data_IF_491372217898
#
_entry.id   IF_491372217898
#
_cell.length_a   1.000
_cell.length_b   1.000
_cell.length_c   1.000
_cell.angle_alpha   90.00
_cell.angle_beta   90.00
_cell.angle_gamma   90.00
#
_symmetry.space_group_name_H-M   'P 1'
#
loop_
_entity.id
_entity.type
_entity.pdbx_description
1 polymer ?
#
# COMPACT_ATOMS: atom_id res chain seq x y z
N UNK A 1 22.00 -2.22 -9.94
CA UNK A 1 21.05 -1.18 -9.14
C UNK A 1 21.66 0.09 -9.98
N UNK A 2 20.52 0.38 -10.73
CA UNK A 2 20.38 1.40 -11.95
C UNK A 2 20.33 2.67 -10.93
N UNK A 3 21.26 3.67 -11.14
CA UNK A 3 20.96 4.82 -10.63
C UNK A 3 19.76 5.49 -11.57
N UNK A 4 18.56 5.82 -10.90
CA UNK A 4 17.51 6.49 -11.27
C UNK A 4 17.87 7.52 -11.17
N UNK A 5 18.29 8.73 -12.48
CA UNK A 5 18.60 9.75 -12.40
C UNK A 5 17.31 10.43 -12.14
N UNK A 6 16.74 11.20 -11.59
CA UNK A 6 16.08 12.23 -10.47
C UNK A 6 16.02 13.23 -11.51
N UNK A 7 15.56 14.18 -12.49
CA UNK A 7 14.98 14.81 -13.41
C UNK A 7 13.87 15.95 -12.19
N UNK A 8 15.22 16.67 -11.18
CA UNK A 8 14.69 17.81 -10.50
C UNK A 8 13.64 18.60 -10.87
N UNK A 9 13.24 19.03 -12.46
CA UNK A 9 12.73 20.18 -12.50
C UNK A 9 11.32 19.61 -12.99
N UNK A 10 10.52 18.37 -12.99
CA UNK A 10 9.64 17.80 -13.16
C UNK A 10 8.29 17.05 -11.93
N UNK A 11 8.66 17.06 -11.18
CA UNK A 11 8.24 16.83 -9.72
C UNK A 11 6.76 18.09 -9.51
N UNK A 12 5.43 17.15 -9.79
CA UNK A 12 4.47 17.72 -9.73
C UNK A 12 4.05 18.22 -8.15
N UNK A 13 5.01 17.89 -7.06
CA UNK A 13 4.67 18.18 -5.68
C UNK A 13 5.71 18.81 -5.21
N UNK A 14 5.53 19.58 -4.22
CA UNK A 14 6.82 20.20 -3.00
C UNK A 14 7.25 18.94 -1.66
N UNK A 15 8.19 18.95 -1.38
CA UNK A 15 8.40 18.38 0.04
C UNK A 15 7.19 18.25 0.66
N UNK A 16 7.07 17.81 2.06
CA UNK A 16 6.24 17.36 2.80
C UNK A 16 5.96 18.20 3.64
N UNK A 17 7.25 19.16 4.17
CA UNK A 17 7.29 20.21 5.30
C UNK A 17 6.56 21.10 4.50
N UNK A 18 6.31 21.31 3.22
CA UNK A 18 5.54 22.39 2.63
C UNK A 18 3.94 22.09 2.76
N UNK A 19 3.48 21.06 2.66
CA UNK A 19 2.10 20.25 2.70
C UNK A 19 1.39 21.18 3.22
N UNK A 20 0.01 21.39 2.74
CA UNK A 20 -1.19 21.97 3.11
C UNK A 20 -1.74 21.19 4.04
N UNK A 21 -2.46 22.35 5.36
CA UNK A 21 -3.05 21.21 6.61
C UNK A 21 -3.99 20.02 6.03
N UNK A 22 -4.74 20.20 4.77
CA UNK A 22 -5.27 18.76 4.52
C UNK A 22 -4.14 17.71 4.46
N UNK A 23 -2.82 17.98 4.02
CA UNK A 23 -2.04 17.01 3.20
C UNK A 23 -1.95 17.16 2.15
N UNK A 24 -2.08 18.10 1.13
CA UNK A 24 -1.71 18.05 -0.64
C UNK A 24 -0.44 18.90 -0.39
N UNK A 25 0.62 18.08 -1.21
CA UNK A 25 1.89 18.15 -1.55
C UNK A 25 2.05 18.52 -3.08
N UNK A 26 0.66 18.60 -3.77
CA UNK A 26 0.84 18.91 -5.17
C UNK A 26 -0.68 18.39 -6.42
N UNK A 27 -0.51 18.45 -7.07
CA UNK A 27 -1.30 18.50 -8.07
C UNK A 27 -0.77 18.33 -9.75
N UNK A 28 -1.53 17.20 -10.37
CA UNK A 28 -1.15 17.25 -11.78
C UNK A 28 0.19 16.01 -11.59
N UNK A 29 1.13 16.08 -12.80
CA UNK A 29 2.23 15.35 -13.42
C UNK A 29 1.68 13.95 -14.17
N UNK A 30 2.14 13.13 -13.76
CA UNK A 30 2.16 11.67 -14.21
C UNK A 30 2.24 10.33 -13.28
N UNK A 31 2.04 8.97 -13.73
CA UNK A 31 2.17 8.03 -12.73
C UNK A 31 2.80 7.16 -13.17
N UNK A 32 3.92 7.31 -13.95
CA UNK A 32 5.08 6.68 -14.72
C UNK A 32 5.89 5.75 -13.16
N UNK A 33 6.71 5.00 -13.78
CA UNK A 33 7.06 4.31 -12.18
C UNK A 33 8.39 5.06 -11.37
N UNK A 34 9.21 5.81 -12.79
CA UNK A 34 9.93 6.81 -11.90
C UNK A 34 9.18 7.72 -11.04
N UNK A 35 8.13 8.65 -11.25
CA UNK A 35 7.21 9.71 -10.64
C UNK A 35 6.80 8.87 -9.28
N UNK A 36 6.29 7.96 -9.11
CA UNK A 36 5.35 6.87 -8.26
C UNK A 36 6.48 6.93 -7.20
N UNK A 37 7.69 6.17 -7.79
CA UNK A 37 8.63 5.72 -6.78
C UNK A 37 9.45 6.70 -5.91
N UNK A 38 9.80 7.80 -6.46
CA UNK A 38 10.19 8.87 -6.66
C UNK A 38 9.06 9.83 -4.94
N UNK A 39 8.06 10.00 -5.18
CA UNK A 39 6.69 10.15 -4.44
C UNK A 39 6.89 9.18 -3.54
N UNK A 40 6.55 7.81 -3.29
CA UNK A 40 6.69 7.13 -2.17
C UNK A 40 8.15 7.12 -1.37
N UNK A 41 9.16 7.33 -2.24
CA UNK A 41 10.62 7.17 -1.12
C UNK A 41 10.61 8.56 -0.52
N UNK A 42 9.75 9.71 -0.49
CA UNK A 42 9.40 11.09 -0.01
C UNK A 42 8.30 11.14 0.97
N UNK A 43 7.36 9.48 0.83
CA UNK A 43 6.36 10.00 1.78
C UNK A 43 4.73 10.22 1.07
N UNK A 44 5.31 10.53 0.02
CA UNK A 44 3.73 11.11 -0.81
C UNK A 44 3.57 9.71 -1.59
N UNK A 45 1.84 9.88 -2.07
CA UNK A 45 1.09 8.91 -2.42
C UNK A 45 0.38 9.86 -3.25
N UNK A 46 -0.32 9.34 -4.62
CA UNK A 46 -1.19 9.29 -5.19
C UNK A 46 -2.79 9.03 -4.50
N UNK A 47 -3.81 10.36 -4.46
CA UNK A 47 -5.06 9.47 -4.46
C UNK A 47 -5.95 10.64 -4.82
N UNK A 48 -6.95 10.63 -5.84
CA UNK A 48 -7.83 11.70 -6.54
C UNK A 48 -8.94 10.36 -7.31
N UNK A 49 -10.09 11.53 -7.89
CA UNK A 49 -11.18 10.79 -8.49
C UNK A 49 -10.93 10.53 -10.00
N UNK A 50 -11.79 9.86 -10.36
CA UNK A 50 -11.95 9.61 -12.02
C UNK A 50 -12.41 10.83 -12.58
N UNK A 51 -11.31 10.96 -13.48
CA UNK A 51 -11.29 12.40 -14.27
C UNK A 51 -11.24 13.67 -13.81
N UNK A 52 -10.32 13.80 -12.17
CA UNK A 52 -9.81 14.90 -11.83
C UNK A 52 -8.25 15.02 -12.41
N UNK A 53 -7.48 15.89 -12.02
CA UNK A 53 -6.21 15.72 -11.60
C UNK A 53 -5.76 14.96 -10.43
N UNK A 54 -4.18 14.44 -11.07
CA UNK A 54 -3.84 13.38 -9.95
C UNK A 54 -3.75 14.45 -9.17
N UNK A 55 -3.77 14.28 -7.43
CA UNK A 55 -3.45 14.95 -6.28
C UNK A 55 -2.56 13.85 -5.42
N UNK A 56 -1.28 14.48 -4.74
CA UNK A 56 -0.52 14.36 -4.07
C UNK A 56 -0.45 14.44 -2.69
N UNK A 57 -0.20 13.21 -1.84
CA UNK A 57 -0.78 13.61 -0.54
C UNK A 57 0.30 12.97 0.30
N UNK A 58 0.81 13.98 1.21
CA UNK A 58 1.21 13.57 2.35
C UNK A 58 0.47 14.09 4.10
N UNK A 59 -0.13 13.28 4.32
CA UNK A 59 -1.08 13.73 5.62
C UNK A 59 0.13 13.51 6.94
N UNK A 60 -0.84 14.55 7.19
CA UNK A 60 -0.20 14.79 8.93
C UNK A 60 -1.58 14.33 10.10
N UNK A 61 -1.82 13.72 11.04
CA UNK A 61 -0.39 12.68 11.32
C UNK A 61 -0.52 11.00 10.16
N UNK A 62 0.45 11.03 10.11
CA UNK A 62 0.63 9.69 9.17
C UNK A 62 0.16 8.16 10.41
N UNK A 63 -0.88 7.39 9.44
CA UNK A 63 -1.32 5.85 9.96
C UNK A 63 0.14 4.11 9.38
N UNK A 64 0.21 3.81 10.36
CA UNK A 64 1.06 3.05 10.10
C UNK A 64 0.67 1.54 11.23
N UNK A 65 1.23 0.60 10.60
CA UNK A 65 1.60 -0.36 11.77
C UNK A 65 3.21 -0.74 12.17
N UNK A 66 3.00 -1.34 13.72
CA UNK A 66 4.45 -1.98 14.24
C UNK A 66 3.98 -3.52 13.69
N UNK A 67 5.36 -3.72 12.83
CA UNK A 67 5.08 -5.13 12.07
C UNK A 67 5.54 -6.15 13.21
N UNK A 68 5.93 -5.61 14.41
CA UNK A 68 6.51 -6.70 15.95
C UNK A 68 5.50 -6.65 16.45
N UNK A 69 4.18 -6.06 16.67
CA UNK A 69 3.13 -5.83 17.53
C UNK A 69 1.84 -5.58 16.75
N UNK A 70 1.49 -6.44 15.90
CA UNK A 70 0.00 -6.35 15.69
C UNK A 70 -1.00 -6.92 16.01
N UNK A 71 -2.09 -6.78 15.72
CA UNK A 71 -3.33 -7.44 16.57
C UNK A 71 -3.94 -8.14 15.45
N UNK A 72 -4.16 -9.84 16.03
CA UNK A 72 -5.03 -10.67 15.22
C UNK A 72 -6.00 -10.71 16.21
N UNK A 73 -7.47 -10.28 16.03
CA UNK A 73 -8.82 -11.26 16.60
C UNK A 73 -8.95 -12.34 16.58
N UNK A 74 -9.58 -12.95 18.00
CA UNK A 74 -9.53 -14.28 18.13
C UNK A 74 -10.26 -14.50 16.96
N UNK A 75 -11.45 -14.67 16.71
CA UNK A 75 -12.19 -14.79 15.66
C UNK A 75 -11.53 -15.41 14.38
N UNK A 76 -11.15 -14.17 13.78
CA UNK A 76 -9.99 -13.88 13.01
C UNK A 76 -8.63 -15.32 12.62
N UNK A 77 -8.48 -15.25 14.16
CA UNK A 77 -7.13 -16.38 14.10
C UNK A 77 -7.83 -17.70 14.07
N UNK A 78 -9.03 -18.02 14.80
CA UNK A 78 -9.68 -19.11 14.46
C UNK A 78 -9.94 -19.74 13.23
N UNK A 79 -10.88 -18.09 11.96
CA UNK A 79 -11.09 -19.16 10.61
C UNK A 79 -9.52 -19.01 9.64
N UNK A 80 -7.89 -18.72 10.51
CA UNK A 80 -7.23 -18.58 9.82
C UNK A 80 -6.58 -20.40 9.56
N UNK A 81 -6.70 -20.62 11.29
CA UNK A 81 -6.44 -21.95 11.68
C UNK A 81 -6.93 -23.22 11.12
N UNK A 82 -8.37 -22.58 10.68
CA UNK A 82 -8.88 -23.60 9.68
C UNK A 82 -8.81 -23.82 8.26
N UNK A 83 -8.12 -23.43 7.96
CA UNK A 83 -6.93 -23.02 6.59
C UNK A 83 -8.13 -23.18 5.38
N UNK A 84 -9.35 -22.76 5.70
CA UNK A 84 -10.40 -22.47 4.57
C UNK A 84 -9.53 -21.70 3.38
N UNK A 85 -8.90 -20.79 3.28
CA UNK A 85 -7.96 -19.42 2.74
C UNK A 85 -6.83 -20.24 2.01
N UNK A 86 -6.34 -20.08 0.63
CA UNK A 86 -5.40 -19.98 0.50
C UNK A 86 -4.75 -18.88 0.11
N UNK A 87 -3.61 -18.45 0.48
CA UNK A 87 -2.93 -17.12 0.03
C UNK A 87 -1.55 -17.40 -0.73
N UNK A 88 -1.92 -16.88 -2.04
CA UNK A 88 -0.59 -16.77 -2.30
C UNK A 88 -0.26 -15.31 -2.71
N UNK A 89 1.44 -15.46 -3.52
CA UNK A 89 1.69 -13.62 -3.06
C UNK A 89 2.68 -13.37 -4.82
N UNK A 90 2.27 -12.59 -5.41
CA UNK A 90 2.48 -12.18 -6.91
C UNK A 90 1.76 -12.86 -7.95
N UNK A 91 0.89 -13.88 -7.64
CA UNK A 91 0.30 -14.45 -8.85
C UNK A 91 -0.49 -14.21 -9.63
N UNK A 92 -1.53 -13.07 -9.43
CA UNK A 92 -2.54 -12.16 -9.73
C UNK A 92 -2.85 -10.73 -9.40
N UNK A 93 -1.46 -9.88 -9.52
CA UNK A 93 -1.40 -8.54 -9.25
C UNK A 93 -2.48 -7.73 -9.75
N UNK A 94 -2.30 -7.92 -11.27
CA UNK A 94 -3.67 -7.00 -11.85
C UNK A 94 -4.87 -7.62 -11.26
N UNK A 95 -5.74 -8.66 -11.05
CA UNK A 95 -6.83 -8.83 -10.47
C UNK A 95 -7.12 -8.99 -9.26
N UNK A 96 -6.05 -8.17 -8.80
CA UNK A 96 -5.94 -7.86 -7.11
C UNK A 96 -6.72 -6.52 -7.24
N UNK A 97 -6.07 -6.01 -7.81
CA UNK A 97 -5.94 -4.41 -8.47
C UNK A 97 -7.82 -4.29 -9.17
N UNK A 98 -7.63 -5.02 -10.05
CA UNK A 98 -9.42 -5.12 -10.55
C UNK A 98 -10.30 -5.28 -9.10
N UNK A 99 -10.50 -6.35 -8.73
CA UNK A 99 -10.91 -6.46 -7.85
C UNK A 99 -11.38 -5.22 -6.77
N UNK A 100 -9.85 -4.93 -6.56
CA UNK A 100 -10.28 -3.07 -5.60
C UNK A 100 -10.93 -2.01 -6.09
N UNK A 101 -11.17 -2.21 -7.65
CA UNK A 101 -11.67 -1.08 -8.24
C UNK A 101 -13.19 -1.57 -8.23
N UNK A 102 -13.68 -2.96 -8.31
CA UNK A 102 -15.14 -3.32 -8.64
C UNK A 102 -15.89 -3.25 -7.17
N UNK A 103 -15.36 -2.65 -5.83
CA UNK A 103 -16.63 -3.46 -5.11
C UNK A 103 -16.86 -1.93 -4.60
N UNK A 104 -16.91 -1.12 -4.72
CA UNK A 104 -17.16 0.09 -4.54
C UNK A 104 -18.71 0.94 -5.39
N UNK A 105 -19.67 0.49 -3.95
CA UNK A 105 -21.26 1.69 -4.52
C UNK A 105 -21.05 3.08 -5.07
N UNK A 106 -20.21 3.63 -3.70
CA UNK A 106 -20.02 5.47 -4.30
C UNK A 106 -18.65 5.29 -5.21
N UNK A 107 -18.17 4.44 -5.82
CA UNK A 107 -17.00 4.75 -7.08
C UNK A 107 -15.82 4.24 -6.14
N UNK A 108 -14.84 4.20 -7.00
CA UNK A 108 -13.49 3.85 -6.55
C UNK A 108 -12.05 4.67 -7.31
N UNK A 109 -11.77 5.32 -6.67
CA UNK A 109 -10.38 5.79 -6.75
C UNK A 109 -9.11 4.97 -7.46
N UNK A 110 -9.35 3.81 -7.78
CA UNK A 110 -8.36 3.26 -8.48
C UNK A 110 -9.16 3.03 -10.10
N UNK A 111 -8.39 4.11 -10.40
CA UNK A 111 -8.79 3.86 -12.03
C UNK A 111 -7.77 3.22 -12.82
N UNK A 112 -8.54 2.94 -13.89
CA UNK A 112 -7.99 1.99 -15.19
C UNK A 112 -6.36 2.75 -15.15
N UNK A 113 -6.26 3.88 -15.21
CA UNK A 113 -4.92 4.72 -15.57
C UNK A 113 -3.69 3.93 -14.21
N UNK A 114 -4.37 3.81 -12.97
CA UNK A 114 -3.44 3.70 -11.88
C UNK A 114 -3.72 1.70 -11.87
N UNK A 115 -4.17 1.01 -12.52
CA UNK A 115 -4.46 -0.19 -12.95
C UNK A 115 -3.15 -0.89 -13.48
N UNK A 116 -2.96 0.30 -14.58
CA UNK A 116 -1.59 0.45 -15.70
C UNK A 116 -0.17 0.72 -15.30
N UNK A 117 -0.37 1.58 -14.63
CA UNK A 117 0.73 2.23 -13.56
C UNK A 117 1.33 1.58 -12.72
N UNK A 118 0.75 0.65 -11.72
CA UNK A 118 1.05 -0.49 -10.62
C UNK A 118 1.22 -1.67 -11.29
N UNK A 119 0.90 -2.58 -12.02
CA UNK A 119 0.95 -3.49 -13.14
C UNK A 119 2.26 -3.07 -13.42
N UNK A 120 2.85 -1.84 -14.28
CA UNK A 120 4.47 -1.62 -14.33
C UNK A 120 5.27 -1.64 -13.52
N UNK A 121 4.61 -0.98 -12.63
CA UNK A 121 5.71 -1.31 -10.76
C UNK A 121 5.87 -2.76 -10.34
N UNK A 122 4.36 -3.68 -10.56
CA UNK A 122 4.99 -4.88 -10.22
C UNK A 122 5.85 -5.78 -10.95
N UNK A 123 5.31 -5.51 -12.64
CA UNK A 123 6.66 -6.14 -13.27
C UNK A 123 8.15 -5.46 -12.85
N UNK A 124 8.42 -4.36 -12.45
CA UNK A 124 9.76 -3.76 -11.96
C UNK A 124 10.17 -4.59 -10.51
N UNK A 125 8.96 -5.25 -9.74
CA UNK A 125 9.46 -5.61 -8.62
C UNK A 125 9.25 -4.88 -7.80
N UNK A 126 8.93 -3.50 -7.46
CA UNK A 126 7.97 -2.47 -6.81
C UNK A 126 6.72 -2.59 -6.63
N UNK A 127 6.07 -3.23 -7.12
CA UNK A 127 4.34 -3.25 -6.35
C UNK A 127 3.82 -5.06 -6.10
N UNK A 128 3.41 -5.34 -5.12
CA UNK A 128 3.05 -6.52 -4.64
C UNK A 128 1.97 -6.58 -4.26
N UNK A 129 1.46 -7.93 -4.62
CA UNK A 129 -0.25 -8.57 -3.84
C UNK A 129 0.16 -9.75 -3.31
N UNK A 130 -1.14 -9.51 -2.52
CA UNK A 130 -0.75 -11.47 -1.88
C UNK A 130 -2.87 -11.56 -2.32
N UNK A 131 -3.17 -13.09 -2.48
CA UNK A 131 -4.54 -13.00 -3.39
C UNK A 131 -5.13 -14.26 -2.20
N UNK A 132 -6.35 -13.87 -1.75
CA UNK A 132 -6.50 -15.01 -1.14
C UNK A 132 -8.13 -15.38 -1.96
N UNK A 133 -7.96 -17.14 -1.59
CA UNK A 133 -8.50 -17.98 -2.65
C UNK A 133 -9.66 -19.31 -1.46
N UNK A 134 -10.51 -19.00 -2.22
CA UNK A 134 -11.72 -20.12 -2.05
C UNK A 134 -11.74 -21.21 -2.89
N UNK A 135 -11.53 -22.26 -2.83
CA UNK A 135 -10.62 -23.42 -4.01
C UNK A 135 -9.96 -22.61 -5.05
N UNK A 136 -10.50 -22.49 -6.36
CA UNK A 136 -9.69 -21.66 -7.46
C UNK A 136 -10.44 -20.55 -7.55
N UNK A 137 -11.64 -19.56 -6.76
CA UNK A 137 -12.15 -18.42 -7.04
C UNK A 137 -10.86 -17.05 -5.92
N UNK A 138 -10.76 -16.38 -6.64
CA UNK A 138 -9.99 -15.51 -6.25
C UNK A 138 -11.27 -14.69 -5.35
N UNK A 139 -10.85 -14.95 -4.06
CA UNK A 139 -12.30 -13.96 -3.01
C UNK A 139 -11.64 -12.93 -2.37
N UNK A 140 -10.49 -12.62 -2.53
CA UNK A 140 -9.64 -11.32 -1.58
C UNK A 140 -8.21 -11.16 -1.88
N UNK A 141 -8.02 -9.80 -1.45
CA UNK A 141 -6.61 -9.55 -2.10
C UNK A 141 -6.15 -8.26 -1.67
N UNK A 142 -5.04 -8.08 -1.59
CA UNK A 142 -4.59 -6.82 -0.87
C UNK A 142 -3.27 -6.61 -1.91
N UNK A 143 -3.01 -5.28 -2.01
CA UNK A 143 -1.97 -4.36 -2.98
C UNK A 143 -1.16 -3.44 -2.61
N UNK A 144 0.23 -3.22 -2.71
CA UNK A 144 0.83 -2.38 -1.82
C UNK A 144 2.33 -2.17 -2.93
N UNK A 145 2.83 -0.95 -2.45
CA UNK A 145 4.16 -0.74 -2.92
C UNK A 145 5.94 -1.07 -2.00
N UNK A 146 6.63 -1.94 -2.60
CA UNK A 146 7.82 -2.17 -1.65
C UNK A 146 9.15 -1.24 -2.03
N UNK A 147 9.63 -0.58 -1.14
CA UNK A 147 11.11 0.28 -1.21
C UNK A 147 11.87 -0.26 -0.34
N UNK A 148 13.16 -0.66 -0.21
CA UNK A 148 13.20 -1.97 0.97
C UNK A 148 12.82 -2.38 1.62
N UNK A 149 13.11 -1.66 3.25
CA UNK A 149 12.73 -2.12 4.32
C UNK A 149 11.00 -1.18 4.05
N UNK A 150 10.41 -0.52 3.42
CA UNK A 150 9.20 0.28 3.37
C UNK A 150 8.36 -1.14 2.91
N UNK A 151 6.99 -0.98 3.05
CA UNK A 151 5.85 -1.38 2.58
C UNK A 151 4.48 -0.23 2.39
N UNK A 152 4.46 0.28 1.39
CA UNK A 152 3.15 1.47 1.53
C UNK A 152 2.13 0.34 1.14
N UNK A 153 0.77 -0.20 1.92
CA UNK A 153 -0.70 -1.16 1.39
C UNK A 153 -1.66 0.61 0.98
N UNK A 154 -1.79 -0.08 -0.26
CA UNK A 154 -2.58 0.64 -0.98
C UNK A 154 -4.15 0.25 -0.84
N UNK A 155 -4.88 -0.87 -1.37
CA UNK A 155 -5.33 -1.35 -1.25
C UNK A 155 -6.04 -2.58 -1.17
N UNK A 156 -7.45 -2.99 -0.70
CA UNK A 156 -7.38 -4.53 -0.33
C UNK A 156 -9.15 -4.44 -0.44
N UNK A 157 -9.69 -5.97 -1.11
CA UNK A 157 -11.47 -6.03 -1.21
C UNK A 157 -11.35 -7.13 -0.98
N UNK A 158 -12.76 -7.64 -0.77
CA UNK A 158 -13.16 -9.25 -0.19
C UNK A 158 -14.26 -9.51 -1.26
N UNK A 159 -14.58 -10.81 -1.58
CA UNK A 159 -16.10 -11.04 -2.10
C UNK A 159 -16.27 -12.43 -0.98
N UNK A 160 -16.11 -12.68 0.20
CA UNK A 160 -16.13 -13.42 1.22
C UNK A 160 -15.57 -12.64 2.44
N UNK A 161 -16.63 -12.85 3.28
CA UNK A 161 -16.60 -12.50 4.26
C UNK A 161 -14.86 -12.60 5.20
N UNK A 162 -14.44 -12.11 5.88
CA UNK A 162 -12.62 -12.21 6.19
C UNK A 162 -11.42 -12.03 5.57
N UNK A 163 -12.00 -12.34 4.08
CA UNK A 163 -11.08 -12.73 2.89
C UNK A 163 -9.62 -11.76 2.75
N UNK A 164 -10.46 -10.07 2.78
CA UNK A 164 -9.81 -8.90 3.07
C UNK A 164 -8.55 -8.92 4.32
N UNK A 165 -9.44 -9.59 5.71
CA UNK A 165 -8.51 -9.34 6.82
C UNK A 165 -7.39 -10.97 6.58
N UNK A 166 -7.67 -11.75 6.01
CA UNK A 166 -6.88 -12.78 6.22
C UNK A 166 -5.90 -12.32 5.37
N UNK A 167 -5.79 -11.41 3.99
CA UNK A 167 -5.23 -11.16 3.44
C UNK A 167 -4.13 -10.23 4.26
N UNK A 168 -4.80 -9.10 4.92
CA UNK A 168 -4.04 -8.34 5.85
C UNK A 168 -3.41 -8.70 6.42
N UNK A 169 -3.84 -9.82 7.65
CA UNK A 169 -2.39 -10.27 8.27
C UNK A 169 -1.77 -11.19 7.39
N UNK A 170 -1.70 -11.60 7.02
CA UNK A 170 -0.88 -12.38 6.13
C UNK A 170 0.48 -12.07 5.50
N UNK A 171 0.12 -10.50 4.90
CA UNK A 171 1.11 -9.18 4.15
C UNK A 171 1.74 -9.04 5.76
N UNK A 172 0.60 -8.28 7.14
CA UNK A 172 1.48 -8.11 8.17
C UNK A 172 2.76 -9.44 8.32
N UNK A 173 2.13 -10.24 8.61
CA UNK A 173 3.48 -11.70 8.88
C UNK A 173 4.48 -11.76 8.25
N UNK A 174 4.20 -11.83 6.55
CA UNK A 174 5.25 -11.82 5.54
C UNK A 174 5.98 -10.79 5.80
N UNK A 175 5.34 -9.28 5.83
CA UNK A 175 6.50 -8.33 6.09
C UNK A 175 7.39 -8.36 7.26
N UNK A 176 6.87 -8.76 8.58
CA UNK A 176 7.96 -9.25 9.54
C UNK A 176 8.85 -9.79 9.47
N UNK A 177 8.30 -10.97 8.53
CA UNK A 177 9.57 -12.37 8.39
C UNK A 177 10.22 -12.05 7.55
N UNK A 178 10.22 -10.86 6.65
CA UNK A 178 11.34 -10.89 5.19
C UNK A 178 11.91 -9.82 5.57
N UNK A 179 11.80 -8.97 7.29
CA UNK A 179 13.07 -7.96 7.49
C UNK A 179 12.17 -6.47 7.10
N UNK A 180 11.05 -6.52 6.84
CA UNK A 180 10.59 -4.65 6.66
C UNK A 180 10.02 -3.97 8.10
N UNK A 181 10.56 -3.01 7.75
CA UNK A 181 10.71 -2.04 9.19
C UNK A 181 9.78 -1.32 9.69
N UNK A 182 8.59 -0.51 8.21
CA UNK A 182 7.80 0.05 8.15
C UNK A 182 6.58 0.02 7.09
N UNK A 183 5.26 -0.72 7.87
CA UNK A 183 4.09 -0.39 7.01
C UNK A 183 3.32 0.62 6.71
N UNK A 184 3.08 1.40 5.77
CA UNK A 184 2.64 2.94 5.85
C UNK A 184 0.85 2.02 5.88
N UNK A 185 0.00 2.66 5.97
CA UNK A 185 -1.31 2.31 5.60
C UNK A 185 -2.11 3.86 5.33
N UNK A 186 -1.01 5.05 5.34
CA UNK A 186 -1.59 6.21 4.71
C UNK A 186 -2.28 7.08 5.82
N UNK A 187 -3.85 6.63 6.16
CA UNK A 187 -5.17 7.38 7.09
C UNK A 187 -5.19 6.06 7.77
N UNK A 188 -5.66 6.38 9.25
CA UNK A 188 -6.17 5.27 10.03
C UNK A 188 -7.57 5.19 9.37
N UNK A 189 -8.20 4.01 10.14
CA UNK A 189 -9.78 3.97 9.90
C UNK A 189 -10.06 2.60 10.78
N UNK A 190 -11.04 2.50 10.95
CA UNK A 190 -11.53 1.48 11.91
C UNK A 190 -11.14 -0.02 11.01
N UNK A 191 -11.25 0.19 10.08
CA UNK A 191 -10.44 -1.56 9.52
C UNK A 191 -9.06 -2.01 9.83
N UNK A 192 -8.54 -0.84 9.93
CA UNK A 192 -6.65 -0.94 10.31
C UNK A 192 -6.67 -0.81 11.76
N UNK A 193 -7.13 -0.08 12.36
CA UNK A 193 -7.40 0.27 13.54
C UNK A 193 -7.42 -1.09 14.61
N UNK A 194 -8.38 -2.15 14.20
CA UNK A 194 -8.51 -3.36 14.67
C UNK A 194 -7.33 -4.48 14.83
N UNK A 195 -6.83 -4.35 13.96
CA UNK A 195 -5.01 -4.96 13.74
C UNK A 195 -4.25 -4.29 14.51
N UNK A 196 -4.35 -2.60 15.11
CA UNK A 196 -3.23 -2.39 15.56
C UNK A 196 -2.44 -1.13 14.77
N UNK A 197 -3.44 -0.57 13.64
CA UNK A 197 -2.36 0.48 13.07
C UNK A 197 -2.90 1.79 14.25
N UNK A 198 -2.02 2.95 13.75
CA UNK A 198 -2.10 3.66 14.76
C UNK A 198 -1.28 4.94 14.13
N UNK A 199 -1.27 6.03 14.51
CA UNK A 199 -1.00 7.19 14.10
C UNK A 199 0.26 7.92 14.52
N UNK A 200 1.04 8.28 13.57
CA UNK A 200 2.06 8.86 14.39
C UNK A 200 2.31 10.63 13.83
N UNK A 201 3.16 11.24 14.48
CA UNK A 201 3.23 12.60 13.70
C UNK A 201 4.28 12.39 12.49
N UNK A 202 3.48 13.07 11.17
CA UNK A 202 4.07 13.35 9.78
C UNK A 202 5.79 13.55 9.72
N UNK A 203 6.25 14.14 10.61
CA UNK A 203 7.96 14.10 10.77
C UNK A 203 8.52 13.15 11.52
N UNK A 204 7.98 12.34 12.17
CA UNK A 204 8.38 10.76 12.94
C UNK A 204 8.72 10.04 12.11
N UNK A 205 7.52 9.90 11.24
CA UNK A 205 6.86 8.95 10.21
C UNK A 205 8.17 9.40 9.23
N UNK A 206 8.17 10.51 8.21
CA UNK A 206 9.48 10.51 7.27
C UNK A 206 10.69 10.47 7.70
N UNK A 207 11.15 10.42 9.06
CA UNK A 207 12.47 9.75 10.04
C UNK A 207 12.29 7.99 9.78
N UNK A 208 11.06 7.79 9.54
CA UNK A 208 11.52 5.84 9.60
C UNK A 208 11.18 5.48 8.19
N UNK A 209 10.89 6.23 7.93
CA UNK A 209 10.64 6.12 6.24
C UNK A 209 12.18 6.01 4.94
N UNK A 210 12.94 7.33 5.57
CA UNK A 210 14.28 7.45 5.27
C UNK A 210 15.16 6.26 6.11
N UNK A 211 15.08 5.38 7.00
CA UNK A 211 15.71 4.32 7.43
C UNK A 211 14.89 3.38 6.70
N UNK A 212 13.79 3.05 6.61
CA UNK A 212 13.33 1.88 6.19
C UNK A 212 13.77 1.59 4.22
N UNK A 213 13.87 2.58 3.37
CA UNK A 213 13.86 2.68 2.45
C UNK A 213 15.17 1.76 1.93
N UNK A 214 16.49 2.45 2.68
CA UNK A 214 17.63 2.10 2.63
C UNK A 214 18.02 0.81 2.98
N UNK A 215 17.05 0.00 3.91
CA UNK A 215 16.99 -1.36 4.64
C UNK A 215 17.23 -2.27 3.50
N UNK A 216 17.90 -3.27 3.23
CA UNK A 216 17.68 -4.18 2.15
C UNK A 216 16.58 -5.45 2.59
N UNK A 217 15.20 -5.41 1.66
CA UNK A 217 14.32 -6.37 1.69
C UNK A 217 13.68 -6.84 0.68
N UNK A 218 13.25 -8.38 0.97
CA UNK A 218 12.82 -8.57 -0.75
C UNK A 218 11.77 -8.86 0.07
N UNK A 219 10.16 -8.62 -0.93
CA UNK A 219 8.95 -9.31 -0.97
C UNK A 219 8.82 -10.96 -1.12
N UNK A 220 9.17 -11.08 -2.40
CA UNK A 220 9.27 -12.70 -2.60
C UNK A 220 10.28 -13.90 -2.26
#
# INVERSE_FOLDING_TARGET
>A
MDEIAIDDDRRPWVLPEFATPEGIVGVGGDLRPGSLLEAYAHGIFPWFNPGDPIIWWSPDPRAIFDLRDFHVPRRLAATIKQNKFRVTADTRFRAVMEGCAAEREEGTWVTGEMIEAYTELHERGHAHSLEVWLGDDLVGGIYGIALGGFYAGESMFHRVRDASKVALVSLLTRLRDRGFELFDTQILNDHTEQFGAFEIPRAEYLRRLATAVRKPAEFG
#
